data_IF_856854089122
#
_entry.id   IF_856854089122
#
_cell.length_a   1.000
_cell.length_b   1.000
_cell.length_c   1.000
_cell.angle_alpha   90.00
_cell.angle_beta   90.00
_cell.angle_gamma   90.00
#
_symmetry.space_group_name_H-M   'P 1'
#
loop_
_entity.id
_entity.type
_entity.pdbx_description
1 polymer ?
#
# COMPACT_ATOMS: atom_id res chain seq x y z
N UNK A 1 -7.14 -13.38 1.33
CA UNK A 1 -6.40 -12.54 0.65
C UNK A 1 -4.61 -13.02 0.87
N UNK A 2 -3.77 -12.59 0.54
CA UNK A 2 -2.37 -12.64 0.04
C UNK A 2 -1.58 -12.55 1.74
N UNK A 3 -2.29 -12.89 2.93
CA UNK A 3 -1.77 -12.77 4.07
C UNK A 3 -0.13 -13.01 4.52
N UNK A 4 0.19 -14.33 4.12
CA UNK A 4 1.55 -15.00 3.97
C UNK A 4 2.67 -13.79 4.09
N UNK A 5 2.93 -12.76 2.95
CA UNK A 5 3.78 -12.20 2.88
C UNK A 5 3.75 -10.89 3.67
N UNK A 6 2.64 -10.37 4.13
CA UNK A 6 1.75 -9.59 4.66
C UNK A 6 2.25 -9.79 6.78
N UNK A 7 2.01 -10.83 6.72
CA UNK A 7 2.11 -11.66 7.54
C UNK A 7 3.21 -11.58 8.12
N UNK A 8 4.66 -12.32 7.52
CA UNK A 8 5.88 -12.32 7.73
C UNK A 8 6.19 -11.18 7.58
N UNK A 9 6.19 -10.16 7.18
CA UNK A 9 6.83 -8.62 7.47
C UNK A 9 6.53 -8.50 8.79
N UNK A 10 5.23 -8.19 9.06
CA UNK A 10 4.68 -7.50 10.27
C UNK A 10 5.12 -8.33 11.55
N UNK A 11 5.39 -10.00 11.24
CA UNK A 11 5.99 -10.61 12.43
C UNK A 11 7.21 -10.46 12.20
N UNK A 12 8.57 -10.29 11.11
CA UNK A 12 9.78 -9.94 11.41
C UNK A 12 9.96 -8.84 11.51
N UNK A 13 9.45 -7.35 11.65
CA UNK A 13 8.98 -5.95 12.27
C UNK A 13 9.13 -6.55 14.02
N UNK A 14 7.98 -7.06 14.44
CA UNK A 14 7.95 -7.45 15.52
C UNK A 14 9.24 -7.89 16.59
N UNK A 15 9.96 -8.67 16.04
CA UNK A 15 11.21 -9.53 16.77
C UNK A 15 12.24 -8.55 16.56
N UNK A 16 12.46 -7.81 15.49
CA UNK A 16 13.39 -6.60 14.98
C UNK A 16 14.13 -5.37 15.59
N UNK A 17 12.21 -4.93 16.02
CA UNK A 17 12.39 -3.94 16.94
C UNK A 17 12.64 -3.42 18.17
N UNK A 18 14.12 -1.96 18.15
CA UNK A 18 14.64 -1.85 19.23
C UNK A 18 14.05 -1.73 20.61
N UNK A 19 14.73 -2.11 21.75
CA UNK A 19 14.21 -1.77 23.08
C UNK A 19 13.24 -0.67 23.32
N UNK A 20 13.36 0.84 22.94
CA UNK A 20 12.65 1.79 23.01
C UNK A 20 11.75 1.86 22.08
N UNK A 21 11.07 0.97 21.36
CA UNK A 21 10.03 0.51 20.68
C UNK A 21 9.35 -0.84 21.21
N UNK A 22 9.46 -0.91 21.90
CA UNK A 22 8.79 -2.35 22.67
C UNK A 22 7.59 -2.13 23.18
N UNK A 23 6.85 -1.31 23.80
CA UNK A 23 5.64 -0.96 24.78
C UNK A 23 4.71 -0.77 23.31
N UNK A 24 5.19 -0.52 21.81
CA UNK A 24 4.08 -0.09 21.19
C UNK A 24 3.96 -1.71 20.34
N UNK A 25 5.05 -2.47 20.63
CA UNK A 25 4.70 -3.66 20.10
C UNK A 25 3.85 -4.47 20.96
N UNK A 26 3.90 -4.42 22.44
CA UNK A 26 3.18 -4.99 23.42
C UNK A 26 1.74 -5.00 23.24
N UNK A 27 1.35 -3.20 22.48
CA UNK A 27 -0.03 -2.68 22.49
C UNK A 27 -0.15 -3.42 20.95
N UNK A 28 0.63 -3.61 20.02
CA UNK A 28 -0.26 -3.64 18.61
C UNK A 28 0.02 -4.87 18.28
N UNK A 29 0.55 -5.61 18.26
CA UNK A 29 1.09 -6.94 17.91
C UNK A 29 1.17 -7.03 16.27
N UNK A 30 1.09 -8.16 15.74
CA UNK A 30 1.59 -8.36 13.92
C UNK A 30 0.05 -7.73 13.49
N UNK A 31 -0.79 -8.13 13.98
CA UNK A 31 -2.05 -8.26 13.62
C UNK A 31 -3.06 -7.44 13.32
N UNK A 32 -2.25 -6.35 14.64
CA UNK A 32 -3.18 -4.93 14.07
C UNK A 32 -1.92 -4.23 13.38
N UNK A 33 -1.38 -4.16 13.33
CA UNK A 33 -0.46 -3.70 11.88
C UNK A 33 -0.65 -4.30 10.55
N UNK A 34 -0.83 -5.71 10.60
CA UNK A 34 -1.92 -6.22 9.40
C UNK A 34 -2.80 -5.90 9.37
N UNK A 35 -3.84 -5.59 10.16
CA UNK A 35 -5.14 -4.91 9.95
C UNK A 35 -5.23 -3.28 9.20
N UNK A 36 -4.01 -2.62 9.85
CA UNK A 36 -3.70 -1.17 9.61
C UNK A 36 -3.63 -0.98 7.94
N UNK A 37 -2.59 -2.28 7.27
CA UNK A 37 -2.51 -2.53 5.91
C UNK A 37 -3.71 -2.97 5.01
N UNK A 38 -4.54 -3.56 5.64
CA UNK A 38 -5.31 -4.34 5.00
C UNK A 38 -6.62 -3.72 4.86
N UNK A 39 -7.04 -2.87 5.64
CA UNK A 39 -7.82 -1.94 6.03
C UNK A 39 -7.61 -0.48 4.72
N UNK A 40 -7.03 -0.07 4.96
CA UNK A 40 -6.09 0.89 3.94
C UNK A 40 -6.30 0.24 2.56
N UNK A 41 -5.79 -0.77 2.57
CA UNK A 41 -6.04 -1.63 1.01
C UNK A 41 -6.99 -1.68 0.15
N UNK A 42 -7.93 -2.12 1.16
CA UNK A 42 -9.85 -2.20 0.50
C UNK A 42 -10.36 -0.68 0.71
N UNK A 43 -9.76 -0.34 1.74
CA UNK A 43 -10.50 1.40 1.60
C UNK A 43 -10.13 1.89 0.60
N UNK A 44 -8.82 2.04 -0.41
CA UNK A 44 -7.93 2.29 -1.57
C UNK A 44 -8.99 1.67 -2.57
N UNK A 45 -9.21 0.59 -2.60
CA UNK A 45 -9.79 -0.49 -3.58
C UNK A 45 -11.74 0.45 -3.67
N UNK A 46 -12.56 0.38 -2.57
CA UNK A 46 -13.58 0.71 -2.30
C UNK A 46 -13.83 2.32 -3.12
N UNK A 47 -13.08 2.85 -2.50
CA UNK A 47 -12.93 4.58 -3.24
C UNK A 47 -12.71 4.66 -4.42
N UNK A 48 -11.68 3.24 -5.33
CA UNK A 48 -11.53 3.22 -6.27
C UNK A 48 -12.87 2.67 -7.07
N UNK A 49 -13.31 1.94 -7.21
CA UNK A 49 -14.79 1.37 -7.11
C UNK A 49 -16.11 2.79 -7.27
N UNK A 50 -16.03 3.78 -5.91
CA UNK A 50 -16.46 4.43 -5.60
C UNK A 50 -16.54 5.71 -7.23
N UNK A 51 -15.37 6.12 -7.13
CA UNK A 51 -15.30 7.37 -7.62
C UNK A 51 -15.43 7.30 -9.43
N UNK A 52 -15.28 5.91 -10.09
CA UNK A 52 -15.78 5.65 -11.39
C UNK A 52 -14.45 5.68 -12.52
N UNK A 53 -14.52 5.61 -13.50
CA UNK A 53 -13.34 5.23 -14.50
C UNK A 53 -13.77 6.39 -15.60
N UNK A 54 -12.84 7.42 -15.41
CA UNK A 54 -12.77 8.63 -16.64
C UNK A 54 -11.75 8.29 -17.77
N UNK A 55 -12.17 7.93 -18.69
CA UNK A 55 -11.57 7.85 -20.03
C UNK A 55 -10.67 8.88 -20.01
N UNK A 56 -9.13 8.57 -20.71
CA UNK A 56 -8.34 10.10 -20.52
C UNK A 56 -7.52 10.26 -19.80
N UNK A 57 -7.95 10.35 -18.51
CA UNK A 57 -7.19 10.30 -16.99
C UNK A 57 -6.83 9.19 -16.77
N UNK A 58 -7.37 8.04 -16.83
CA UNK A 58 -7.76 7.04 -16.16
C UNK A 58 -6.74 5.97 -15.34
N UNK A 59 -5.12 5.79 -16.28
CA UNK A 59 -4.22 5.05 -15.30
C UNK A 59 -3.51 5.46 -14.27
N UNK A 60 -2.93 6.99 -14.42
CA UNK A 60 -2.24 7.61 -13.14
C UNK A 60 -2.91 8.37 -12.24
N UNK A 61 -4.09 8.94 -12.91
CA UNK A 61 -4.64 9.51 -11.83
C UNK A 61 -4.79 8.77 -10.65
N UNK A 62 -5.58 7.72 -11.49
CA UNK A 62 -6.44 6.81 -10.36
C UNK A 62 -5.34 5.96 -9.24
N UNK A 63 -4.08 5.70 -9.66
CA UNK A 63 -2.51 5.22 -8.75
C UNK A 63 -2.61 6.55 -7.87
N UNK A 64 -2.78 7.99 -8.71
CA UNK A 64 -2.36 9.18 -7.36
C UNK A 64 -3.52 8.82 -6.27
N UNK A 65 -4.46 8.56 -6.70
CA UNK A 65 -5.60 8.51 -5.40
C UNK A 65 -5.13 7.63 -4.40
N UNK A 66 -4.26 6.33 -4.36
CA UNK A 66 -3.69 5.66 -3.57
C UNK A 66 -2.97 6.54 -2.76
N UNK A 67 -2.45 7.55 -3.03
CA UNK A 67 -1.15 8.07 -2.08
C UNK A 67 -1.73 8.41 -1.39
N UNK A 68 -2.81 8.97 -0.56
CA UNK A 68 -3.73 9.04 0.52
C UNK A 68 -3.39 8.16 1.19
N UNK A 69 -4.14 6.42 0.80
CA UNK A 69 -3.96 5.72 1.49
C UNK A 69 -2.97 5.65 1.75
N UNK A 70 -1.33 5.65 1.71
CA UNK A 70 -0.37 5.51 1.64
C UNK A 70 0.42 5.76 2.70
N UNK A 71 0.16 7.25 2.64
CA UNK A 71 0.66 8.04 3.54
C UNK A 71 -0.20 8.15 5.00
N UNK A 72 -1.54 7.80 5.21
CA UNK A 72 -2.48 7.52 6.07
C UNK A 72 -1.97 6.38 6.72
N UNK A 73 -1.27 5.03 6.36
CA UNK A 73 -1.38 4.17 6.93
C UNK A 73 0.02 4.28 7.18
N UNK A 74 1.14 4.54 6.94
CA UNK A 74 1.95 4.66 7.61
C UNK A 74 2.35 5.50 8.52
N UNK A 75 1.63 6.35 8.75
CA UNK A 75 1.14 7.67 9.81
C UNK A 75 0.66 6.57 11.01
N UNK A 76 -0.66 5.63 10.88
CA UNK A 76 -0.94 5.13 11.70
C UNK A 76 -0.25 3.61 12.16
N UNK A 77 0.39 3.19 11.22
CA UNK A 77 1.68 2.59 11.66
C UNK A 77 2.87 2.85 12.55
N UNK A 78 3.18 4.13 12.10
CA UNK A 78 3.95 4.65 13.10
C UNK A 78 3.65 4.91 14.32
N UNK A 79 2.13 5.80 14.65
CA UNK A 79 1.56 5.46 15.73
C UNK A 79 1.69 4.40 16.50
N UNK A 80 1.44 3.55 16.09
CA UNK A 80 1.06 2.05 17.11
C UNK A 80 2.44 1.81 17.79
N UNK A 81 3.22 2.10 16.62
CA UNK A 81 4.55 1.18 16.99
C UNK A 81 5.57 2.52 17.93
N UNK A 82 5.08 3.37 17.72
CA UNK A 82 5.33 4.81 18.93
C UNK A 82 7.03 5.51 18.19
N UNK A 83 6.70 5.39 16.57
CA UNK A 83 7.59 6.12 15.74
C UNK A 83 7.29 7.69 15.75
N UNK A 84 7.96 8.47 15.88
CA UNK A 84 7.77 9.68 15.88
C UNK A 84 8.11 10.41 14.57
N UNK A 85 7.73 9.78 13.45
CA UNK A 85 8.19 10.32 11.87
C UNK A 85 7.08 11.42 11.60
N UNK A 86 7.62 12.68 11.15
CA UNK A 86 6.61 14.28 10.90
C UNK A 86 5.67 13.65 9.47
N UNK A 87 4.49 14.40 9.61
CA UNK A 87 3.79 14.22 8.20
C UNK A 87 4.16 14.39 7.38
N UNK A 88 5.07 15.43 7.34
CA UNK A 88 5.93 15.59 6.13
C UNK A 88 6.77 14.57 5.65
N UNK A 89 7.70 14.22 6.00
CA UNK A 89 8.34 12.80 5.87
C UNK A 89 7.54 11.60 5.49
N UNK A 90 6.00 11.51 6.27
CA UNK A 90 5.81 10.31 5.61
C UNK A 90 5.06 10.44 4.31
N UNK A 91 4.57 11.56 4.33
CA UNK A 91 3.96 12.31 3.13
C UNK A 91 4.65 11.68 1.69
N UNK A 92 6.38 12.41 1.98
CA UNK A 92 7.16 12.91 1.26
C UNK A 92 7.78 11.03 0.76
N UNK A 93 7.66 10.24 1.68
CA UNK A 93 8.06 8.38 1.48
C UNK A 93 6.97 7.76 1.16
N UNK A 94 5.61 8.28 0.98
CA UNK A 94 4.55 7.40 0.55
C UNK A 94 4.03 7.52 -0.82
N UNK A 95 4.81 9.18 -1.22
CA UNK A 95 5.07 9.39 -2.61
C UNK A 95 5.91 8.67 -3.37
N UNK A 96 6.86 8.50 -2.55
CA UNK A 96 8.17 8.25 -3.03
C UNK A 96 7.96 6.42 -3.65
N UNK A 97 7.51 5.67 -2.28
CA UNK A 97 7.27 4.52 -2.87
C UNK A 97 6.50 3.86 -3.41
N UNK A 98 5.35 4.91 -3.78
CA UNK A 98 4.23 5.12 -4.72
C UNK A 98 4.97 5.20 -6.83
N UNK A 99 5.82 5.93 -6.75
CA UNK A 99 6.54 6.74 -7.68
C UNK A 99 7.09 5.33 -8.50
N UNK A 100 7.86 4.44 -7.59
CA UNK A 100 9.06 3.54 -7.62
C UNK A 100 7.86 2.26 -8.17
N UNK A 101 7.11 1.82 -7.64
CA UNK A 101 5.78 1.22 -8.33
C UNK A 101 5.09 1.18 -9.04
N UNK A 102 4.86 2.64 -9.34
CA UNK A 102 3.51 2.64 -10.42
C UNK A 102 3.75 2.14 -11.61
N UNK A 103 5.43 2.59 -12.21
CA UNK A 103 5.34 1.80 -13.52
C UNK A 103 5.32 0.23 -13.55
N UNK A 104 5.68 -0.42 -12.47
CA UNK A 104 5.16 -1.65 -12.20
C UNK A 104 3.51 -2.43 -12.26
N UNK A 105 3.02 -1.57 -11.27
CA UNK A 105 1.73 -1.56 -11.49
C UNK A 105 1.03 -1.42 -12.46
N UNK A 106 1.30 -0.23 -13.50
CA UNK A 106 0.64 -0.21 -14.62
C UNK A 106 1.02 -1.39 -15.36
N UNK A 107 2.10 -2.02 -16.00
CA UNK A 107 2.21 -2.74 -16.55
C UNK A 107 1.37 -4.32 -16.14
N UNK A 108 0.75 -4.16 -15.04
CA UNK A 108 -0.07 -5.01 -14.50
C UNK A 108 -1.64 -5.10 -15.39
N UNK A 109 -1.64 -3.38 -15.79
CA UNK A 109 -2.78 -3.56 -16.48
C UNK A 109 -2.80 -3.91 -17.42
N UNK A 110 -1.88 -4.09 -18.64
CA UNK A 110 -1.47 -4.23 -19.61
C UNK A 110 -2.06 -3.75 -20.82
N UNK A 111 -1.26 -3.38 -22.06
CA UNK A 111 -2.14 -2.56 -23.49
C UNK A 111 -3.36 -2.73 -23.69
N UNK A 112 -3.75 -4.24 -23.88
CA UNK A 112 -5.13 -4.47 -23.80
C UNK A 112 -6.55 -4.34 -22.66
N UNK A 113 -5.85 -4.66 -21.90
CA UNK A 113 -7.05 -4.20 -20.59
C UNK A 113 -7.51 -2.52 -20.52
N UNK A 114 -5.98 -1.70 -20.80
CA UNK A 114 -5.96 -0.27 -20.48
C UNK A 114 -6.67 0.08 -22.42
N UNK A 115 -6.79 -0.87 -23.02
CA UNK A 115 -7.27 -0.61 -24.71
C UNK A 115 -8.69 -0.85 -24.83
N UNK A 116 -9.23 -1.74 -24.11
CA UNK A 116 -10.67 -2.25 -23.53
C UNK A 116 -11.64 -1.25 -22.49
N UNK A 117 -10.29 -0.64 -21.42
CA UNK A 117 -10.88 0.54 -20.89
C UNK A 117 -11.35 2.04 -21.17
N UNK A 118 -10.29 1.71 -22.89
CA UNK A 118 -10.14 2.87 -23.45
C UNK A 118 -11.70 3.28 -24.62
N UNK A 119 -11.83 1.63 -25.06
CA UNK A 119 -12.64 1.90 -25.77
C UNK A 119 -13.94 1.91 -25.41
N UNK A 120 -14.65 2.06 -24.60
CA UNK A 120 -15.91 1.86 -24.38
C UNK A 120 -15.78 3.05 -23.46
N UNK A 121 -16.79 4.02 -23.88
CA UNK A 121 -17.26 5.77 -23.60
C UNK A 121 -18.32 5.70 -22.68
N UNK A 122 -18.80 4.03 -22.09
CA UNK A 122 -19.65 4.28 -21.27
C UNK A 122 -19.03 4.13 -19.27
N UNK A 123 -19.60 5.30 -18.64
CA UNK A 123 -19.80 5.31 -17.50
C UNK A 123 -20.87 3.77 -17.45
N UNK A 124 -20.04 2.97 -16.19
CA UNK A 124 -20.73 2.14 -15.70
C UNK A 124 -20.01 0.27 -15.82
N UNK A 125 -18.94 0.17 -16.22
CA UNK A 125 -18.50 -1.09 -16.87
C UNK A 125 -17.83 -1.96 -15.31
N UNK A 126 -18.72 -2.25 -14.70
CA UNK A 126 -17.77 -3.04 -13.69
C UNK A 126 -16.71 -3.56 -13.35
N UNK A 127 -16.16 -4.62 -14.94
CA UNK A 127 -15.19 -4.90 -15.43
C UNK A 127 -13.95 -4.36 -14.87
N UNK A 128 -14.41 -2.70 -15.82
CA UNK A 128 -13.06 -1.73 -15.34
C UNK A 128 -12.94 -1.29 -14.46
N UNK A 129 -13.88 -0.77 -13.48
CA UNK A 129 -13.80 -0.42 -12.20
C UNK A 129 -13.14 -1.55 -11.48
N UNK A 130 -13.68 -2.93 -11.45
CA UNK A 130 -12.67 -3.93 -10.79
C UNK A 130 -11.15 -4.28 -10.97
N UNK A 131 -10.88 -3.66 -12.16
CA UNK A 131 -9.45 -4.14 -12.74
C UNK A 131 -9.09 -2.51 -11.51
N UNK A 132 -9.30 -1.63 -11.75
CA UNK A 132 -8.85 -0.41 -11.02
C UNK A 132 -8.54 -0.66 -9.69
N UNK A 133 -9.59 -1.28 -9.21
CA UNK A 133 -10.15 -1.24 -7.65
C UNK A 133 -8.99 -1.94 -6.99
N UNK A 134 -8.57 -3.46 -7.72
CA UNK A 134 -7.56 -4.36 -7.83
C UNK A 134 -6.42 -3.68 -7.68
N UNK A 135 -6.18 -2.80 -8.85
CA UNK A 135 -4.73 -2.35 -8.65
C UNK A 135 -4.55 -1.13 -7.53
N UNK A 136 -5.08 -0.75 -7.26
CA UNK A 136 -5.01 0.32 -5.79
C UNK A 136 -5.17 -1.09 -4.78
N UNK A 137 -5.71 -1.43 -4.43
CA UNK A 137 -5.43 -2.47 -3.69
C UNK A 137 -4.15 -2.98 -3.41
N UNK A 138 -3.42 -3.60 -4.75
CA UNK A 138 -2.60 -3.91 -4.66
C UNK A 138 -1.22 -3.19 -4.35
N UNK A 139 -1.53 -1.71 -4.98
CA UNK A 139 -0.48 -0.73 -4.95
C UNK A 139 -0.62 -0.40 -2.91
N UNK A 140 -1.33 -0.50 -2.62
CA UNK A 140 -1.74 0.21 -0.84
C UNK A 140 -1.18 -0.87 -0.28
N UNK A 141 -1.56 -2.06 -0.59
CA UNK A 141 -1.04 -3.23 0.34
C UNK A 141 0.68 -3.52 0.08
N UNK A 142 1.32 -3.60 -0.90
CA UNK A 142 2.59 -3.50 -1.21
C UNK A 142 3.25 -2.50 -0.97
N UNK A 143 2.54 -1.11 -1.03
CA UNK A 143 3.04 -0.12 -0.51
C UNK A 143 3.52 -0.32 1.13
N UNK A 144 2.78 -0.84 1.94
CA UNK A 144 2.43 -1.61 3.48
C UNK A 144 3.96 -2.48 3.53
N UNK A 145 3.70 -3.58 2.72
CA UNK A 145 4.74 -4.57 2.59
C UNK A 145 6.20 -3.78 2.56
N UNK A 146 6.40 -3.37 1.88
CA UNK A 146 8.13 -2.35 1.73
C UNK A 146 7.93 -1.90 2.48
N UNK A 147 7.16 -0.50 3.26
CA UNK A 147 7.32 0.02 4.46
C UNK A 147 7.72 -0.55 5.68
N UNK A 148 6.98 -2.13 5.84
CA UNK A 148 7.45 -2.76 6.93
C UNK A 148 9.14 -3.32 6.96
N UNK A 149 9.15 -3.61 5.33
CA UNK A 149 10.84 -4.35 5.64
C UNK A 149 11.99 -2.86 5.22
N UNK A 150 11.19 -2.03 4.89
CA UNK A 150 12.43 -0.37 5.58
C UNK A 150 12.16 -0.21 7.09
N UNK A 151 11.44 -0.42 7.96
CA UNK A 151 11.79 -0.30 9.25
C UNK A 151 12.60 -1.65 9.78
N UNK A 152 12.28 -2.76 9.10
CA UNK A 152 13.11 -3.86 9.53
C UNK A 152 14.12 -3.63 9.30
N UNK A 153 14.60 -3.35 8.07
CA UNK A 153 16.17 -2.96 7.65
C UNK A 153 16.86 -2.00 8.24
N UNK A 154 16.28 -0.67 8.58
CA UNK A 154 16.96 -0.01 9.51
C UNK A 154 16.62 -0.25 10.87
N UNK A 155 16.21 -0.87 11.88
CA UNK A 155 16.60 -1.38 13.09
C UNK A 155 17.41 -2.32 12.90
N UNK A 156 17.13 -3.58 12.02
CA UNK A 156 18.36 -4.38 11.93
C UNK A 156 20.00 -3.58 11.97
N UNK A 157 19.99 -2.19 11.03
CA UNK A 157 20.73 -1.95 11.03
C UNK A 157 21.20 -0.84 12.50
N UNK A 158 20.60 -0.98 13.66
CA UNK A 158 21.07 0.10 14.69
C UNK A 158 20.46 1.19 13.97
N UNK A 159 19.95 1.59 12.87
CA UNK A 159 19.57 3.14 13.00
C UNK A 159 18.31 3.40 13.55
N UNK A 160 18.75 5.11 14.19
CA UNK A 160 17.48 5.61 14.84
C UNK A 160 16.42 6.46 13.53
N UNK A 161 15.45 5.61 13.21
CA UNK A 161 14.60 5.90 12.45
C UNK A 161 14.04 7.68 12.63
N UNK A 162 14.03 7.70 13.90
CA UNK A 162 13.44 9.24 14.08
C UNK A 162 14.32 10.30 13.57
N UNK A 163 16.01 10.03 13.25
CA UNK A 163 17.04 11.09 13.12
C UNK A 163 16.95 11.05 11.64
N UNK A 164 16.48 10.05 10.78
CA UNK A 164 16.66 10.16 9.40
C UNK A 164 15.95 10.99 8.58
N UNK A 165 16.50 11.34 7.44
CA UNK A 165 15.98 12.32 6.83
C UNK A 165 15.23 11.57 5.93
N UNK A 166 14.20 12.47 5.10
CA UNK A 166 13.43 11.88 3.99
C UNK A 166 13.81 11.26 2.91
N UNK A 167 15.00 11.92 2.38
CA UNK A 167 16.27 11.26 1.74
C UNK A 167 16.73 9.60 1.99
N UNK A 168 17.27 9.55 3.29
CA UNK A 168 17.98 8.64 3.47
C UNK A 168 16.73 7.26 3.57
N UNK A 169 15.78 7.97 3.92
CA UNK A 169 14.53 6.87 4.05
C UNK A 169 13.37 6.32 2.61
N UNK A 170 14.00 7.38 1.60
CA UNK A 170 13.74 7.01 0.21
C UNK A 170 14.55 5.98 -0.33
N UNK A 171 15.93 6.27 -0.09
CA UNK A 171 17.32 5.55 -0.47
C UNK A 171 16.89 4.02 0.31
N UNK A 172 16.06 4.09 1.48
CA UNK A 172 15.66 2.98 2.11
C UNK A 172 14.68 2.29 1.48
N UNK A 173 13.75 2.79 1.09
CA UNK A 173 12.97 2.42 -0.20
C UNK A 173 13.40 1.97 -0.86
N UNK A 174 14.16 2.98 -2.29
CA UNK A 174 14.25 2.14 -3.19
C UNK A 174 15.66 1.01 -3.35
N UNK A 175 16.21 0.83 -2.12
CA UNK A 175 17.01 -0.42 -1.87
C UNK A 175 16.15 -1.25 -1.56
N UNK A 176 15.14 -1.83 -0.64
CA UNK A 176 14.07 -2.64 -0.72
C UNK A 176 13.60 -2.90 -1.68
N UNK A 177 12.68 -1.60 -2.56
CA UNK A 177 11.92 -2.25 -4.00
C UNK A 177 12.95 -2.87 -4.92
N UNK A 178 14.27 -2.45 -5.15
CA UNK A 178 15.08 -3.09 -6.02
C UNK A 178 15.40 -4.40 -5.86
N UNK A 179 15.51 -5.03 -4.74
CA UNK A 179 15.49 -6.26 -3.97
C UNK A 179 14.53 -7.33 -4.01
N UNK A 180 12.98 -6.34 -4.40
CA UNK A 180 11.79 -7.54 -4.25
C UNK A 180 11.40 -7.51 -5.50
N UNK A 181 10.96 -9.01 -5.84
CA UNK A 181 10.05 -9.04 -7.07
C UNK A 181 8.47 -8.36 -6.98
N UNK A 182 8.28 -6.98 -7.17
CA UNK A 182 7.29 -6.10 -6.87
C UNK A 182 6.41 -6.32 -7.74
N UNK A 183 6.62 -6.69 -9.25
CA UNK A 183 5.92 -7.17 -9.75
C UNK A 183 4.91 -8.62 -9.17
N UNK A 184 5.68 -9.37 -9.51
CA UNK A 184 5.06 -10.97 -8.43
C UNK A 184 3.86 -10.23 -7.39
N UNK A 185 4.42 -9.21 -6.29
CA UNK A 185 3.69 -9.00 -5.06
C UNK A 185 2.44 -8.39 -5.85
N UNK A 186 2.82 -6.98 -6.77
CA UNK A 186 1.43 -6.65 -6.94
C UNK A 186 0.33 -7.63 -7.53
N UNK A 187 0.68 -8.30 -8.76
CA UNK A 187 -0.04 -9.27 -9.20
C UNK A 187 -0.54 -10.05 -8.67
N UNK A 188 0.07 -10.68 -7.40
CA UNK A 188 -0.38 -11.63 -6.32
C UNK A 188 -1.87 -10.88 -5.53
N UNK A 189 -0.86 -9.81 -5.01
CA UNK A 189 -2.15 -9.18 -4.53
C UNK A 189 -3.68 -8.77 -4.72
N UNK A 190 -3.38 -8.22 -6.39
CA UNK A 190 -4.30 -8.05 -7.70
C UNK A 190 -5.34 -9.09 -7.55
N UNK A 191 -4.60 -10.51 -8.01
CA UNK A 191 -5.69 -11.59 -8.40
C UNK A 191 -6.41 -11.78 -6.66
N UNK A 192 -5.61 -12.00 -5.46
CA UNK A 192 -6.31 -11.96 -4.18
C UNK A 192 -7.21 -11.41 -3.84
N UNK A 193 -7.05 -9.99 -4.62
CA UNK A 193 -8.70 -8.74 -4.21
C UNK A 193 -9.78 -9.30 -5.29
N UNK A 194 -9.09 -9.80 -6.80
CA UNK A 194 -10.38 -10.29 -7.50
C UNK A 194 -10.98 -11.37 -6.97
N UNK A 195 -10.74 -12.47 -6.24
CA UNK A 195 -10.73 -12.96 -5.81
C UNK A 195 -11.92 -13.60 -4.57
N UNK A 196 -11.34 -12.89 -3.82
CA UNK A 196 -11.80 -12.06 -2.52
C UNK A 196 -13.54 -11.31 -2.80
N UNK A 197 -13.36 -10.40 -3.66
CA UNK A 197 -14.61 -9.02 -4.23
C UNK A 197 -14.93 -10.07 -5.13
N UNK A 198 -15.16 -11.62 -6.14
CA UNK A 198 -15.68 -12.46 -6.69
C UNK A 198 -16.37 -13.50 -5.60
N UNK A 199 -16.16 -14.05 -4.31
CA UNK A 199 -16.32 -14.87 -3.56
C UNK A 199 -17.37 -13.75 -2.58
N UNK A 200 -17.43 -12.67 -2.61
CA UNK A 200 -17.99 -11.69 -1.50
C UNK A 200 -17.34 -11.80 -0.31
N UNK A 201 -16.16 -11.97 -0.16
CA UNK A 201 -15.69 -11.83 1.15
C UNK A 201 -15.22 -10.01 0.95
N UNK A 202 -15.10 -9.39 0.46
CA UNK A 202 -14.92 -8.22 0.04
C UNK A 202 -16.00 -7.48 -0.95
N UNK A 203 -16.63 -6.63 -0.25
CA UNK A 203 -18.00 -6.21 -0.85
C UNK A 203 -18.07 -4.74 -2.01
N UNK A 204 -16.42 -3.95 -1.40
CA UNK A 204 -16.27 -2.91 -2.34
C UNK A 204 -16.76 -2.05 -1.84
N UNK A 205 -17.32 -1.72 -0.81
CA UNK A 205 -18.54 -0.63 -0.14
C UNK A 205 -17.80 -0.54 1.33
N UNK A 206 -16.41 -0.68 1.68
CA UNK A 206 -15.37 -0.47 2.46
C UNK A 206 -15.30 0.87 2.38
N UNK A 207 -15.13 1.54 3.90
CA UNK A 207 -15.56 2.92 4.41
C UNK A 207 -13.35 2.78 5.23
N UNK A 208 -12.28 3.52 5.44
CA UNK A 208 -11.43 4.58 5.57
C UNK A 208 -11.36 5.54 5.90
N UNK A 209 -11.27 6.08 7.47
CA UNK A 209 -10.96 7.36 7.70
C UNK A 209 -9.50 7.67 6.88
N UNK A 210 -9.11 8.38 6.07
CA UNK A 210 -7.56 9.01 6.23
C UNK A 210 -7.81 10.11 6.55
N UNK A 211 -6.66 9.88 7.21
CA UNK A 211 -5.79 11.37 8.18
C UNK A 211 -6.27 12.29 7.27
N UNK A 212 -6.75 13.60 7.79
CA UNK A 212 -7.08 14.59 7.49
C UNK A 212 -5.30 15.82 6.94
N UNK A 213 -5.81 16.39 6.05
CA UNK A 213 -4.23 17.18 5.60
C UNK A 213 -3.61 18.05 6.37
#
# INVERSE_FOLDING_TARGET
MNSGALHYAAKALSKELPKAYRKGIEGAGAEEIEEIISVHAVGAAASGLAAGWVPGAGGTAALMASVGFIWSMYYRINKKLGIGLSKTVVKSLGAAVLTNIAGSAMALVGGAALATALSFTGVGNAFSSLIMAALDYAVVLVSGIIYMKILVGLFKAGKDVEKLSSEDLKAAAENVIKNEDVNSMLKDARDSYKKAYKSGEISGKETVDIEEE
#
